data_IF_954794303141
#
_entry.id   IF_954794303141
#
_cell.length_a   1.000
_cell.length_b   1.000
_cell.length_c   1.000
_cell.angle_alpha   90.00
_cell.angle_beta   90.00
_cell.angle_gamma   90.00
#
_symmetry.space_group_name_H-M   'P 1'
#
loop_
_entity.id
_entity.type
_entity.pdbx_description
1 polymer ?
#
# COMPACT_ATOMS: atom_id res chain seq x y z
N UNK A 1 -14.77 -0.39 -18.97
CA UNK A 1 -14.60 0.41 -17.21
C UNK A 1 -13.44 -0.14 -17.10
N UNK A 2 -12.98 0.86 -16.40
CA UNK A 2 -11.63 -0.11 -15.65
C UNK A 2 -12.79 0.04 -14.41
N UNK A 3 -12.87 -0.58 -13.32
CA UNK A 3 -12.85 -0.52 -12.29
C UNK A 3 -11.90 -0.81 -11.43
N UNK A 4 -11.78 0.70 -10.62
CA UNK A 4 -11.21 0.81 -9.46
C UNK A 4 -11.84 -0.05 -8.34
N UNK A 5 -11.45 -1.21 -7.66
CA UNK A 5 -12.11 -1.51 -6.23
C UNK A 5 -11.64 -0.99 -4.67
N UNK A 6 -12.18 -0.59 -4.27
CA UNK A 6 -11.73 0.54 -3.26
C UNK A 6 -12.98 0.08 -2.44
N UNK A 7 -13.15 -0.48 -1.47
CA UNK A 7 -14.04 -0.77 -0.34
C UNK A 7 -13.28 -1.66 0.85
N UNK A 8 -12.93 -0.98 1.82
CA UNK A 8 -12.59 -1.36 3.25
C UNK A 8 -11.56 -1.87 2.64
N UNK A 9 -10.26 -1.21 3.17
CA UNK A 9 -8.72 -1.90 3.50
C UNK A 9 -8.47 -3.22 3.48
N UNK A 10 -8.39 -4.16 1.99
CA UNK A 10 -8.52 -5.71 1.93
C UNK A 10 -9.83 -6.02 1.55
N UNK A 11 -10.51 -5.82 0.27
CA UNK A 11 -10.94 -7.03 -0.55
C UNK A 11 -10.55 -7.35 -2.09
N UNK A 12 -10.15 -8.35 -1.95
CA UNK A 12 -10.34 -9.38 -3.03
C UNK A 12 -10.92 -10.37 -2.23
N UNK A 13 -12.18 -10.95 -2.47
CA UNK A 13 -12.44 -12.10 -2.21
C UNK A 13 -12.01 -13.02 -2.70
N UNK A 14 -11.46 -14.32 -2.48
CA UNK A 14 -11.77 -14.95 -1.49
C UNK A 14 -10.68 -15.83 -0.68
N UNK A 15 -10.87 -16.08 0.58
CA UNK A 15 -9.53 -16.78 1.60
C UNK A 15 -9.85 -18.41 1.56
N UNK A 16 -9.32 -19.05 1.92
CA UNK A 16 -9.73 -20.55 2.81
C UNK A 16 -8.83 -19.93 4.25
N UNK A 17 -9.29 -20.31 5.30
CA UNK A 17 -9.46 -19.55 6.49
C UNK A 17 -7.65 -20.76 6.79
N UNK A 18 -7.03 -19.62 7.85
CA UNK A 18 -6.73 -19.90 9.25
C UNK A 18 -6.68 -19.64 10.41
N UNK A 19 -7.04 -19.46 11.29
CA UNK A 19 -7.45 -18.60 12.50
C UNK A 19 -5.79 -18.79 12.70
N UNK A 20 -5.49 -16.98 13.49
CA UNK A 20 -4.40 -17.05 14.55
C UNK A 20 -5.13 -16.17 15.42
N UNK A 21 -4.43 -17.04 16.77
CA UNK A 21 -5.33 -16.44 18.15
C UNK A 21 -4.73 -14.58 18.83
N UNK A 22 -4.87 -14.15 19.15
CA UNK A 22 -4.15 -13.05 20.03
C UNK A 22 -3.43 -13.30 21.18
N UNK A 23 -2.23 -13.17 20.91
CA UNK A 23 -1.46 -13.46 22.40
C UNK A 23 -0.50 -12.45 22.76
N UNK A 24 -0.09 -12.11 23.90
CA UNK A 24 0.71 -10.82 24.65
C UNK A 24 2.41 -11.27 24.29
N UNK A 25 2.79 -10.18 25.34
CA UNK A 25 4.48 -10.45 24.51
C UNK A 25 4.95 -11.47 25.21
N UNK A 26 5.35 -12.19 24.28
CA UNK A 26 6.51 -13.05 24.00
C UNK A 26 8.46 -13.08 24.06
N UNK A 27 9.11 -13.47 25.02
CA UNK A 27 10.38 -12.75 24.83
C UNK A 27 11.00 -13.05 23.14
N UNK A 28 12.40 -13.06 23.23
CA UNK A 28 12.61 -13.10 22.13
C UNK A 28 13.65 -14.86 21.87
N UNK A 29 12.72 -15.48 21.61
CA UNK A 29 13.51 -16.64 20.79
C UNK A 29 13.65 -16.59 19.29
N UNK A 30 14.89 -17.03 19.06
CA UNK A 30 15.50 -17.51 17.14
C UNK A 30 14.25 -17.33 16.46
N UNK A 31 14.03 -16.00 15.86
CA UNK A 31 13.23 -15.69 14.80
C UNK A 31 13.73 -16.07 12.91
N UNK A 32 13.73 -17.23 13.20
CA UNK A 32 13.49 -18.08 12.04
C UNK A 32 12.34 -18.07 11.38
N UNK A 33 11.67 -16.33 11.17
CA UNK A 33 10.34 -16.25 10.59
C UNK A 33 10.70 -17.24 8.91
N UNK A 34 9.87 -18.42 9.33
CA UNK A 34 9.15 -19.09 8.21
C UNK A 34 8.63 -17.88 6.66
N UNK A 35 9.08 -17.90 5.59
CA UNK A 35 8.63 -16.69 4.84
C UNK A 35 7.14 -17.20 4.18
N UNK A 36 6.05 -16.50 5.45
CA UNK A 36 5.05 -15.47 5.32
C UNK A 36 4.77 -15.79 3.76
N UNK A 37 3.77 -16.15 3.11
CA UNK A 37 3.34 -15.74 2.24
C UNK A 37 3.55 -14.20 1.76
N UNK A 38 3.44 -13.45 0.54
CA UNK A 38 2.97 -12.24 0.13
C UNK A 38 1.89 -11.55 0.47
N UNK A 39 0.53 -12.72 0.40
CA UNK A 39 -0.22 -12.11 1.26
C UNK A 39 -0.77 -12.14 2.16
N UNK A 40 -0.23 -12.96 2.69
CA UNK A 40 -0.24 -12.97 4.12
C UNK A 40 0.30 -11.57 4.68
N UNK A 41 1.71 -11.25 4.47
CA UNK A 41 2.17 -10.38 4.70
C UNK A 41 1.67 -8.90 4.53
N UNK A 42 0.70 -8.37 3.52
CA UNK A 42 -0.07 -7.48 3.43
C UNK A 42 -1.27 -7.73 3.34
N UNK A 43 -1.72 -8.55 3.84
CA UNK A 43 -3.30 -8.09 4.97
C UNK A 43 -2.74 -7.90 6.57
N UNK A 44 -1.57 -8.62 6.97
CA UNK A 44 -1.36 -8.08 8.30
C UNK A 44 -0.30 -6.82 8.44
N UNK A 45 -0.10 -6.31 7.84
CA UNK A 45 0.95 -5.77 7.67
C UNK A 45 0.84 -3.95 7.38
N UNK A 46 -0.44 -4.23 6.16
CA UNK A 46 -0.89 -2.85 5.68
C UNK A 46 -1.87 -2.17 6.51
N UNK A 47 -1.99 -1.36 6.64
CA UNK A 47 -3.70 -0.65 6.64
C UNK A 47 -4.47 -0.87 5.67
N UNK A 48 -4.13 -1.19 4.57
CA UNK A 48 -4.34 -1.83 3.11
C UNK A 48 -3.83 -1.36 2.10
N UNK A 49 -4.88 -1.66 0.47
CA UNK A 49 -4.18 -1.54 -0.56
C UNK A 49 -5.24 -1.20 -1.03
N UNK A 50 -4.95 -0.36 -2.76
CA UNK A 50 -5.59 -0.32 -3.65
C UNK A 50 -5.23 -0.67 -4.95
N UNK A 51 -6.44 -1.73 -6.20
CA UNK A 51 -6.12 -2.38 -7.07
C UNK A 51 -7.51 -2.28 -8.48
N UNK A 52 -6.24 -1.60 -9.40
CA UNK A 52 -7.01 -1.42 -10.33
C UNK A 52 -7.19 -2.79 -11.26
N UNK A 53 -8.33 -3.01 -11.72
CA UNK A 53 -8.50 -4.21 -12.97
C UNK A 53 -9.23 -3.61 -14.12
N UNK A 54 -8.11 -4.60 -15.23
CA UNK A 54 -9.18 -4.27 -16.59
C UNK A 54 -9.00 -5.52 -17.30
N UNK A 55 -10.33 -5.66 -17.63
CA UNK A 55 -10.59 -7.27 -17.94
C UNK A 55 -10.25 -8.34 -17.33
N UNK A 56 -10.46 -8.28 -15.78
CA UNK A 56 -10.41 -9.12 -14.57
C UNK A 56 -8.73 -9.32 -14.48
N UNK A 57 -7.97 -8.25 -15.19
CA UNK A 57 -6.49 -8.37 -14.94
C UNK A 57 -6.14 -7.27 -14.00
N UNK A 58 -4.92 -7.52 -12.90
CA UNK A 58 -4.09 -6.62 -12.38
C UNK A 58 -3.67 -6.01 -13.04
N UNK A 59 -3.65 -4.53 -12.96
CA UNK A 59 -3.14 -3.73 -14.39
C UNK A 59 -2.44 -2.19 -13.65
N UNK A 60 -3.03 -2.39 -12.43
CA UNK A 60 -1.88 -1.44 -11.09
C UNK A 60 -2.56 -1.50 -9.73
N UNK A 61 -1.41 -1.74 -8.27
CA UNK A 61 -1.84 -1.64 -6.87
C UNK A 61 -0.57 -0.85 -6.40
N UNK A 62 -1.72 -0.65 -5.15
CA UNK A 62 -0.76 0.65 -4.48
C UNK A 62 -1.14 -0.03 -2.77
N UNK A 63 0.38 -0.37 -1.65
CA UNK A 63 0.23 -0.87 -0.49
C UNK A 63 -0.06 0.63 0.04
N UNK A 64 -0.95 0.02 1.40
CA UNK A 64 -0.72 1.44 2.32
C UNK A 64 -0.19 0.55 3.81
N UNK A 65 0.73 0.69 3.84
CA UNK A 65 1.17 0.44 5.34
C UNK A 65 1.16 1.33 6.61
N UNK A 66 1.00 0.78 7.74
CA UNK A 66 0.82 2.23 9.02
C UNK A 66 1.26 1.91 10.38
N UNK A 67 1.12 3.01 11.04
CA UNK A 67 2.10 2.76 12.59
C UNK A 67 0.87 2.28 13.49
N UNK A 68 -0.24 2.27 12.98
CA UNK A 68 -1.58 1.86 13.90
C UNK A 68 -2.16 2.95 14.13
N UNK A 69 -1.35 4.38 13.91
CA UNK A 69 -2.42 5.86 14.34
C UNK A 69 -2.43 6.43 13.13
N UNK A 70 -1.08 8.18 13.45
CA UNK A 70 -1.67 8.97 12.84
C UNK A 70 -0.85 8.99 10.86
N UNK A 71 -0.07 8.15 10.74
CA UNK A 71 1.10 7.80 9.64
C UNK A 71 0.75 6.70 9.12
N UNK A 72 0.52 6.71 8.03
CA UNK A 72 0.59 6.13 6.54
C UNK A 72 1.28 5.88 5.79
N UNK A 73 1.80 5.05 4.90
CA UNK A 73 2.83 5.24 3.91
C UNK A 73 2.67 4.35 2.26
N UNK A 74 2.56 4.59 1.27
CA UNK A 74 2.57 4.02 0.34
C UNK A 74 3.83 3.10 -0.24
N UNK A 75 3.16 2.03 -0.56
CA UNK A 75 4.45 1.18 -0.71
C UNK A 75 4.04 0.48 -2.03
N UNK A 76 4.79 0.01 -2.74
CA UNK A 76 4.87 -0.98 -3.87
C UNK A 76 3.51 -0.52 -5.06
N UNK A 77 3.76 0.89 -4.63
CA UNK A 77 3.15 1.45 -6.32
C UNK A 77 3.64 1.23 -7.64
N UNK A 78 3.07 0.27 -8.31
CA UNK A 78 2.52 0.06 -9.83
C UNK A 78 1.87 0.31 -10.41
N UNK A 79 1.89 0.25 -12.17
CA UNK A 79 1.35 0.34 -12.92
C UNK A 79 1.60 -0.55 -14.14
N UNK A 80 0.85 -1.42 -15.04
CA UNK A 80 1.14 -1.61 -15.94
C UNK A 80 1.75 -1.09 -16.92
N UNK A 81 2.67 -1.15 -17.38
CA UNK A 81 3.99 -0.25 -18.61
C UNK A 81 2.87 -0.29 -19.73
N UNK A 82 2.13 -0.66 -20.37
CA UNK A 82 1.31 -0.29 -21.73
C UNK A 82 0.25 0.92 -20.84
N UNK A 83 -0.73 0.78 -19.59
CA UNK A 83 -1.04 1.87 -19.27
C UNK A 83 -0.24 3.21 -18.44
N UNK A 84 1.35 3.72 -18.65
CA UNK A 84 1.90 4.26 -18.04
C UNK A 84 1.55 5.89 -18.53
N UNK A 85 1.69 6.44 -17.79
CA UNK A 85 1.16 8.08 -18.63
C UNK A 85 -0.66 8.29 -18.88
N UNK A 86 -1.30 7.27 -18.35
CA UNK A 86 -2.93 7.60 -18.57
C UNK A 86 -3.54 8.21 -17.44
N UNK A 87 -2.98 8.63 -16.54
CA UNK A 87 -3.15 8.78 -15.00
C UNK A 87 -3.52 7.88 -14.11
N UNK A 88 -3.53 6.66 -14.74
CA UNK A 88 -3.74 5.32 -13.43
C UNK A 88 -3.24 5.34 -12.55
N UNK A 89 -1.75 6.07 -12.41
CA UNK A 89 -1.12 5.64 -11.22
C UNK A 89 -1.43 7.13 -10.13
N UNK A 90 -1.95 8.25 -10.58
CA UNK A 90 -1.96 9.26 -9.99
C UNK A 90 -3.53 8.52 -9.22
N UNK A 91 -4.67 8.27 -10.08
CA UNK A 91 -5.77 7.82 -9.05
C UNK A 91 -5.82 6.71 -8.07
N UNK A 92 -4.63 5.54 -8.53
CA UNK A 92 -4.35 4.59 -7.30
C UNK A 92 -4.28 5.52 -6.02
N UNK A 93 -3.56 6.50 -6.27
CA UNK A 93 -2.31 7.33 -5.09
C UNK A 93 -3.74 7.99 -4.37
N UNK A 94 -4.72 8.54 -5.20
CA UNK A 94 -5.50 9.63 -4.69
C UNK A 94 -6.61 8.56 -3.95
N UNK A 95 -7.17 7.13 -4.39
CA UNK A 95 -7.70 6.07 -3.49
C UNK A 95 -7.02 6.10 -2.63
N UNK A 96 -5.60 5.67 -2.61
CA UNK A 96 -5.27 5.10 -1.29
C UNK A 96 -4.84 6.46 -0.69
N UNK A 97 -5.04 7.76 -0.69
CA UNK A 97 -5.06 8.83 0.14
C UNK A 97 -6.28 9.21 0.85
N UNK A 98 -7.23 8.85 -0.10
CA UNK A 98 -8.89 8.88 0.50
C UNK A 98 -9.31 7.56 1.64
N UNK A 99 -8.77 5.98 1.62
CA UNK A 99 -8.74 5.13 2.29
C UNK A 99 -7.69 5.76 3.61
N UNK A 100 -6.43 6.01 3.49
CA UNK A 100 -5.98 6.45 4.52
C UNK A 100 -6.41 7.38 5.62
N UNK A 101 -7.33 8.73 4.87
CA UNK A 101 -7.89 9.64 5.41
C UNK A 101 -8.94 9.21 5.85
N UNK A 102 -9.91 7.88 5.63
CA UNK A 102 -10.74 7.83 6.32
C UNK A 102 -11.25 6.38 7.28
N UNK A 103 -9.64 5.88 7.62
CA UNK A 103 -8.86 5.59 8.71
C UNK A 103 -8.81 6.29 9.51
N UNK A 104 -8.64 7.76 9.59
CA UNK A 104 -7.98 8.39 10.34
C UNK A 104 -6.49 8.57 10.32
N UNK A 105 -6.01 8.23 9.43
CA UNK A 105 -4.63 8.96 9.29
C UNK A 105 -4.27 10.72 9.19
N UNK A 106 -3.74 11.48 9.23
CA UNK A 106 -3.53 12.53 9.06
C UNK A 106 -2.12 12.95 8.49
N UNK A 107 -1.13 12.02 8.52
CA UNK A 107 -0.03 12.14 7.18
C UNK A 107 0.34 10.51 6.63
N UNK A 108 0.57 10.66 5.37
CA UNK A 108 0.73 10.46 3.79
C UNK A 108 2.22 10.10 3.39
N UNK A 109 2.63 9.17 3.66
CA UNK A 109 4.45 9.65 3.36
C UNK A 109 4.84 8.26 2.11
N UNK A 110 5.51 8.86 1.44
CA UNK A 110 5.82 8.36 0.39
C UNK A 110 7.58 8.92 0.22
N UNK A 111 8.33 7.49 0.03
CA UNK A 111 9.71 7.65 -0.61
C UNK A 111 9.67 7.16 -2.18
N UNK A 112 10.70 7.87 -2.50
CA UNK A 112 10.83 7.48 -4.17
C UNK A 112 11.87 7.86 -4.83
N UNK A 113 12.35 7.28 -6.26
CA UNK A 113 13.73 8.17 -6.62
C UNK A 113 13.33 9.81 -7.60
N UNK A 114 14.43 10.42 -7.41
CA UNK A 114 13.98 11.31 -8.20
C UNK A 114 13.49 12.09 -9.10
N UNK A 115 13.59 10.64 -10.48
CA UNK A 115 13.08 10.38 -11.60
C UNK A 115 11.24 10.29 -11.48
N UNK A 116 10.96 10.12 -10.01
CA UNK A 116 9.56 10.00 -10.03
C UNK A 116 9.01 11.59 -8.95
N UNK A 117 10.19 12.42 -9.12
CA UNK A 117 9.27 13.90 -8.63
C UNK A 117 8.07 14.69 -9.75
N UNK A 118 8.33 14.53 -10.85
CA UNK A 118 6.87 14.97 -11.44
C UNK A 118 5.31 14.07 -11.38
N UNK A 119 5.79 12.50 -10.37
CA UNK A 119 5.00 12.19 -10.34
C UNK A 119 3.99 12.68 -9.18
N UNK A 120 5.10 12.02 -8.03
CA UNK A 120 4.37 12.35 -6.27
C UNK A 120 4.66 14.02 -6.41
N UNK A 121 5.23 14.66 -6.79
CA UNK A 121 4.93 16.26 -6.41
C UNK A 121 4.04 16.85 -6.79
N UNK A 122 4.13 16.85 -8.22
CA UNK A 122 3.28 17.65 -8.83
C UNK A 122 2.39 17.23 -8.96
N UNK A 123 2.11 15.75 -9.83
CA UNK A 123 0.78 15.21 -10.10
C UNK A 123 -0.15 14.61 -8.89
N UNK A 124 0.31 14.11 -7.99
CA UNK A 124 -0.09 13.70 -7.01
C UNK A 124 -0.35 14.62 -5.42
N UNK A 125 0.44 15.36 -5.69
CA UNK A 125 0.37 17.31 -3.84
C UNK A 125 1.08 16.64 -3.33
N UNK A 126 2.40 15.95 -3.29
CA UNK A 126 2.75 15.37 -2.06
C UNK A 126 3.77 16.60 -1.89
N UNK A 127 4.07 16.91 -0.92
CA UNK A 127 4.64 17.56 -0.52
C UNK A 127 6.33 17.64 0.25
N UNK A 128 7.69 18.39 -0.42
CA UNK A 128 8.79 17.59 -0.06
C UNK A 128 9.02 17.73 1.76
N UNK A 129 9.88 16.65 1.68
CA UNK A 129 10.33 16.63 3.19
C UNK A 129 11.58 15.74 3.26
N UNK A 130 12.49 15.82 4.61
CA UNK A 130 13.71 15.10 4.25
C UNK A 130 13.39 13.87 4.80
N UNK A 131 14.13 13.18 3.80
CA UNK A 131 14.27 11.65 4.40
C UNK A 131 15.38 11.08 4.56
N UNK A 132 15.60 10.25 5.69
CA UNK A 132 17.12 9.00 5.47
C UNK A 132 16.73 7.72 5.37
N UNK A 133 17.56 7.21 4.62
CA UNK A 133 18.03 5.86 4.24
C UNK A 133 19.19 5.11 4.87
N UNK A 134 18.88 4.35 5.98
CA UNK A 134 20.12 3.72 5.84
C UNK A 134 19.88 2.39 5.74
N UNK A 135 21.10 1.13 4.73
CA UNK A 135 21.20 0.03 4.78
C UNK A 135 21.56 -0.88 6.18
N UNK A 136 20.54 -1.73 6.15
CA UNK A 136 20.41 -3.01 7.52
C UNK A 136 21.03 -4.08 6.80
#
# INVERSE_FOLDING_TARGET
MDALHTWGFGADAEASEGTVAPDGPMAPEDLTVAPVGWSARVRRHSLGWVCARRAGMLVGFVNVAWDGGDHAFLLDTVVAPPLWRTGLGTRLVDEARCGARAAGCEWLHVDFESRLTPFYLDRCGFGPTAAGLLRL
#
